data_IF_533765171235
#
_entry.id   IF_533765171235
#
_cell.length_a   1.000
_cell.length_b   1.000
_cell.length_c   1.000
_cell.angle_alpha   90.00
_cell.angle_beta   90.00
_cell.angle_gamma   90.00
#
_symmetry.space_group_name_H-M   'P 1'
#
loop_
_entity.id
_entity.type
_entity.pdbx_description
1 polymer ?
#
# COMPACT_ATOMS: atom_id res chain seq x y z
N UNK A 1 5.60 15.70 2.63
CA UNK A 1 6.32 15.25 1.44
C UNK A 1 5.24 15.07 0.00
N UNK A 2 4.04 14.27 0.19
CA UNK A 2 3.57 13.42 -0.46
C UNK A 2 2.25 14.33 -1.50
N UNK A 3 1.92 15.23 -0.64
CA UNK A 3 1.20 16.62 -1.34
C UNK A 3 1.89 17.69 -2.28
N UNK A 4 2.90 17.69 -2.00
CA UNK A 4 3.86 18.57 -2.54
C UNK A 4 4.44 18.29 -3.48
N UNK A 5 4.20 17.00 -4.36
CA UNK A 5 4.61 16.43 -5.96
C UNK A 5 4.32 16.68 -6.70
N UNK A 6 2.90 16.32 -5.96
CA UNK A 6 1.69 16.63 -6.95
C UNK A 6 0.92 17.48 -7.20
N UNK A 7 0.56 18.47 -6.47
CA UNK A 7 0.62 19.69 -6.39
C UNK A 7 1.63 21.00 -6.82
N UNK A 8 2.96 19.78 -6.93
CA UNK A 8 4.36 20.78 -7.85
C UNK A 8 3.96 20.51 -8.84
N UNK A 9 3.72 19.36 -9.54
CA UNK A 9 3.64 19.03 -10.73
C UNK A 9 2.30 19.96 -11.54
N UNK A 10 1.54 19.96 -10.92
CA UNK A 10 0.03 20.76 -10.98
C UNK A 10 0.65 22.20 -11.14
N UNK A 11 1.00 22.78 -10.31
CA UNK A 11 1.60 24.30 -10.34
C UNK A 11 2.72 24.61 -11.13
N UNK A 12 3.39 23.49 -11.86
CA UNK A 12 4.54 23.49 -13.13
C UNK A 12 3.48 23.65 -14.54
N UNK A 13 2.07 22.78 -14.71
CA UNK A 13 1.73 22.76 -15.93
C UNK A 13 0.98 23.63 -15.84
N UNK A 14 0.60 24.80 -14.84
CA UNK A 14 -0.45 25.73 -14.28
C UNK A 14 0.16 26.75 -14.86
N UNK A 15 1.61 27.03 -14.14
CA UNK A 15 2.60 28.37 -14.75
C UNK A 15 3.19 28.07 -16.66
N UNK A 16 2.93 26.71 -17.01
CA UNK A 16 3.40 26.86 -18.19
C UNK A 16 1.83 26.78 -19.20
N UNK A 17 0.72 26.83 -18.94
CA UNK A 17 -0.21 27.31 -19.37
C UNK A 17 -0.26 28.92 -19.49
N UNK A 18 0.23 29.52 -18.24
CA UNK A 18 -0.37 31.28 -18.22
C UNK A 18 1.40 31.81 -19.18
N UNK A 19 1.86 30.75 -18.95
CA UNK A 19 3.18 31.42 -19.73
C UNK A 19 3.28 31.41 -21.27
N UNK A 20 2.23 30.63 -21.91
CA UNK A 20 2.21 29.95 -22.99
C UNK A 20 3.29 28.73 -23.57
N UNK A 21 4.11 28.81 -23.12
CA UNK A 21 4.65 27.87 -23.08
C UNK A 21 4.15 26.02 -23.62
N UNK A 22 3.20 26.17 -24.08
CA UNK A 22 2.36 24.85 -24.71
C UNK A 22 3.10 23.75 -24.74
N UNK A 23 4.28 23.95 -25.81
CA UNK A 23 5.28 22.88 -26.08
C UNK A 23 6.06 22.06 -24.72
N UNK A 24 6.17 22.82 -23.54
CA UNK A 24 7.09 21.75 -22.83
C UNK A 24 6.16 21.07 -22.00
N UNK A 25 4.72 20.99 -21.93
CA UNK A 25 3.45 20.43 -21.31
C UNK A 25 3.89 19.02 -21.80
N UNK A 26 4.06 18.76 -23.05
CA UNK A 26 3.66 16.97 -23.69
C UNK A 26 4.87 16.36 -23.38
N UNK A 27 6.48 17.50 -23.29
CA UNK A 27 7.64 16.32 -22.92
C UNK A 27 7.23 16.08 -20.71
N UNK A 28 6.85 17.00 -20.53
CA UNK A 28 6.65 17.17 -18.91
C UNK A 28 5.76 15.85 -18.48
N UNK A 29 4.64 15.90 -19.16
CA UNK A 29 3.48 14.69 -18.67
C UNK A 29 4.35 13.58 -19.33
N UNK A 30 4.92 13.20 -20.50
CA UNK A 30 5.46 11.82 -20.90
C UNK A 30 7.09 12.04 -20.03
N UNK A 31 7.80 12.78 -19.23
CA UNK A 31 8.57 12.43 -18.54
C UNK A 31 8.26 11.73 -17.05
N UNK A 32 6.89 12.30 -16.78
CA UNK A 32 6.07 11.93 -15.19
C UNK A 32 5.69 10.35 -15.61
N UNK A 33 4.94 9.98 -16.63
CA UNK A 33 4.65 8.56 -17.30
C UNK A 33 5.40 7.81 -16.80
N UNK A 34 7.13 8.29 -17.94
CA UNK A 34 7.73 7.09 -18.15
C UNK A 34 8.38 6.99 -16.31
N UNK A 35 8.50 7.85 -15.66
CA UNK A 35 8.91 7.42 -14.26
C UNK A 35 8.34 6.84 -13.22
N UNK A 36 6.78 6.65 -13.43
CA UNK A 36 5.79 6.31 -12.65
C UNK A 36 5.27 5.55 -12.95
N UNK A 37 5.01 4.44 -14.37
CA UNK A 37 5.15 3.29 -14.64
C UNK A 37 5.55 2.37 -13.99
N UNK A 38 6.92 2.20 -14.30
CA UNK A 38 8.01 1.30 -13.73
C UNK A 38 7.95 1.43 -12.29
N UNK A 39 7.52 2.34 -11.83
CA UNK A 39 7.17 2.33 -10.34
C UNK A 39 6.18 1.40 -9.39
N UNK A 40 5.21 1.38 -10.65
CA UNK A 40 3.70 0.78 -10.53
C UNK A 40 4.18 -0.60 -10.83
N UNK A 41 4.64 -0.82 -11.63
CA UNK A 41 4.82 -2.55 -12.26
C UNK A 41 5.66 -2.76 -11.42
N UNK A 42 6.58 -2.00 -10.49
CA UNK A 42 7.87 -3.10 -9.18
C UNK A 42 6.98 -3.11 -8.07
N UNK A 43 6.20 -2.55 -7.83
CA UNK A 43 4.90 -2.66 -6.70
C UNK A 43 4.15 -3.60 -6.78
N UNK A 44 3.24 -3.48 -8.19
CA UNK A 44 2.56 -4.78 -8.38
C UNK A 44 3.34 -6.21 -8.30
N UNK A 45 4.47 -6.15 -9.06
CA UNK A 45 5.17 -7.18 -8.49
C UNK A 45 5.68 -7.67 -7.11
N UNK A 46 6.02 -6.75 -6.22
CA UNK A 46 6.54 -7.01 -4.77
C UNK A 46 5.34 -7.52 -3.84
N UNK A 47 3.88 -6.76 -4.32
CA UNK A 47 2.75 -6.98 -3.48
C UNK A 47 2.79 -8.67 -3.92
N UNK A 48 2.18 -8.79 -5.55
CA UNK A 48 2.10 -10.07 -5.61
C UNK A 48 3.03 -11.41 -5.63
N UNK A 49 4.52 -11.11 -5.37
CA UNK A 49 5.48 -11.59 -4.65
C UNK A 49 5.29 -12.02 -3.35
N UNK A 50 4.72 -11.36 -2.62
CA UNK A 50 4.41 -11.20 -0.77
C UNK A 50 2.83 -12.29 -0.79
N UNK A 51 1.86 -11.65 -1.66
CA UNK A 51 0.39 -12.71 -1.55
C UNK A 51 1.11 -14.07 -1.92
N UNK A 52 2.02 -14.37 -2.42
CA UNK A 52 2.24 -16.04 -3.15
C UNK A 52 2.83 -16.46 -1.85
N UNK A 53 3.49 -16.03 -1.42
CA UNK A 53 4.49 -16.37 -0.26
C UNK A 53 3.51 -16.86 1.18
N UNK A 54 2.26 -15.95 1.20
CA UNK A 54 1.94 -16.24 1.94
C UNK A 54 0.20 -16.38 2.56
N UNK A 55 -0.22 -17.14 0.96
CA UNK A 55 -1.37 -17.50 0.65
C UNK A 55 -1.66 -18.97 1.56
N UNK A 56 -0.50 -19.35 1.60
CA UNK A 56 -1.02 -20.80 2.36
C UNK A 56 0.12 -20.83 3.83
N UNK A 57 0.64 -20.09 4.48
CA UNK A 57 1.63 -20.39 5.07
C UNK A 57 1.45 -18.62 6.10
N UNK A 58 1.11 -18.26 7.60
CA UNK A 58 1.56 -17.34 8.19
C UNK A 58 3.34 -16.97 8.16
N UNK A 59 3.21 -15.10 8.78
CA UNK A 59 4.24 -14.50 8.18
C UNK A 59 5.93 -15.10 9.72
N UNK A 60 7.26 -15.02 9.31
CA UNK A 60 7.85 -14.83 10.33
C UNK A 60 7.80 -14.27 10.50
N UNK A 61 9.47 -13.73 12.13
CA UNK A 61 9.82 -12.61 12.75
C UNK A 61 10.68 -12.15 11.81
N UNK A 62 11.48 -13.08 10.74
CA UNK A 62 12.42 -12.45 10.37
C UNK A 62 12.08 -11.90 8.90
N UNK A 63 10.97 -12.51 8.04
CA UNK A 63 10.35 -11.79 6.95
C UNK A 63 9.37 -10.32 7.54
N UNK A 64 9.27 -10.40 8.65
CA UNK A 64 8.56 -9.21 9.08
C UNK A 64 9.20 -7.77 8.62
N UNK A 65 10.31 -8.06 8.66
CA UNK A 65 11.11 -6.40 8.19
C UNK A 65 11.22 -6.32 6.55
N UNK A 66 11.69 -7.46 6.03
CA UNK A 66 11.46 -7.35 4.72
C UNK A 66 10.17 -6.60 4.13
N UNK A 67 8.88 -7.23 4.65
CA UNK A 67 7.24 -7.25 4.38
C UNK A 67 7.20 -5.69 5.01
N UNK A 68 7.53 -5.32 5.71
CA UNK A 68 7.72 -3.97 6.34
C UNK A 68 8.28 -2.67 5.54
N UNK A 69 9.44 -2.97 5.40
CA UNK A 69 10.00 -2.30 4.29
C UNK A 69 9.34 -2.03 3.00
N UNK A 70 8.99 -3.24 2.34
CA UNK A 70 8.55 -3.07 0.58
C UNK A 70 7.38 -2.55 1.18
N UNK A 71 6.48 -2.42 1.99
CA UNK A 71 5.34 -1.92 2.41
C UNK A 71 5.32 -0.53 2.74
N UNK A 72 6.08 -0.51 3.26
CA UNK A 72 6.92 1.31 3.59
C UNK A 72 7.03 1.92 2.29
N UNK A 73 7.58 1.41 1.18
CA UNK A 73 7.84 1.55 0.09
C UNK A 73 7.03 2.35 -1.24
N UNK A 74 5.45 1.31 -0.73
CA UNK A 74 4.83 1.58 -1.19
C UNK A 74 4.13 2.47 -1.04
N UNK A 75 3.74 3.97 -1.96
CA UNK A 75 4.02 4.98 -2.12
C UNK A 75 1.89 5.26 -2.32
N UNK A 76 1.31 4.40 -3.33
CA UNK A 76 0.31 4.49 -3.80
C UNK A 76 -0.22 2.90 -4.24
N UNK A 77 -1.21 2.43 -3.94
CA UNK A 77 -2.20 1.24 -4.32
C UNK A 77 -3.32 1.71 -5.21
N UNK A 78 -3.41 1.15 -6.40
CA UNK A 78 -4.38 1.72 -6.94
C UNK A 78 -5.76 1.23 -6.28
N UNK A 79 -6.85 2.26 -6.69
CA UNK A 79 -8.29 1.57 -6.09
C UNK A 79 -8.64 0.71 -6.99
N UNK A 80 -8.48 -0.61 -6.79
CA UNK A 80 -8.60 -1.92 -7.78
C UNK A 80 -9.22 -2.40 -6.50
N UNK A 81 -10.07 -3.23 -6.96
CA UNK A 81 -10.03 -4.62 -5.52
C UNK A 81 -9.34 -5.46 -6.01
N UNK A 82 -8.41 -6.53 -6.87
CA UNK A 82 -7.10 -7.04 -6.81
C UNK A 82 -6.18 -6.58 -6.40
N UNK A 83 -5.81 -5.85 -6.38
CA UNK A 83 -4.82 -5.20 -5.32
C UNK A 83 -5.12 -4.94 -3.63
N UNK A 84 -5.90 -4.73 -2.97
CA UNK A 84 -6.21 -4.25 -2.40
C UNK A 84 -6.51 -5.51 -1.75
N UNK A 85 -7.46 -6.62 -2.44
CA UNK A 85 -7.46 -8.00 -2.11
C UNK A 85 -5.75 -8.83 -2.03
N UNK A 86 -5.38 -8.51 -2.38
CA UNK A 86 -3.76 -8.57 -1.83
C UNK A 86 -3.05 -8.46 -0.91
N UNK A 87 -3.31 -7.25 -0.45
CA UNK A 87 -2.81 -6.72 0.65
C UNK A 87 -3.94 -6.77 1.97
N UNK A 88 -4.49 -7.10 1.55
CA UNK A 88 -5.79 -7.87 2.74
C UNK A 88 -5.02 -9.43 3.12
N UNK A 89 -4.78 -10.14 2.30
CA UNK A 89 -4.18 -11.45 2.31
C UNK A 89 -3.23 -11.31 2.90
N UNK A 90 -2.18 -10.63 2.64
CA UNK A 90 -0.71 -10.18 3.55
C UNK A 90 -1.19 -9.73 4.40
N UNK A 91 -1.97 -8.80 5.26
CA UNK A 91 -2.44 -8.50 6.31
C UNK A 91 -2.96 -9.42 7.11
N UNK A 92 -3.63 -10.48 6.48
CA UNK A 92 -4.55 -11.04 7.74
C UNK A 92 -3.33 -12.37 7.80
N UNK A 93 -2.49 -12.63 6.51
CA UNK A 93 -1.54 -13.84 7.16
C UNK A 93 -0.44 -13.13 8.37
N UNK A 94 -0.28 -11.75 8.56
CA UNK A 94 0.75 -11.50 8.99
C UNK A 94 -0.17 -11.08 10.77
N UNK A 95 -1.20 -10.82 10.57
CA UNK A 95 -2.25 -10.75 11.76
C UNK A 95 -2.34 -11.80 12.58
N UNK A 96 -2.90 -13.13 12.18
CA UNK A 96 -2.69 -14.43 12.32
C UNK A 96 -1.44 -15.52 12.79
N UNK A 97 -0.45 -14.72 12.38
CA UNK A 97 1.47 -14.87 12.31
C UNK A 97 0.64 -15.24 14.27
N UNK A 98 2.03 -16.15 14.95
CA UNK A 98 1.93 -16.08 16.30
C UNK A 98 3.34 -15.86 16.50
N UNK A 99 4.27 -15.50 15.22
CA UNK A 99 5.74 -15.19 15.84
C UNK A 99 5.49 -13.99 15.89
N UNK A 100 4.93 -13.24 15.23
CA UNK A 100 4.77 -11.29 14.99
C UNK A 100 4.14 -11.09 16.85
N UNK A 101 4.49 -10.33 17.39
CA UNK A 101 4.55 -9.28 18.11
C UNK A 101 3.09 -8.26 18.14
N UNK A 102 2.24 -7.80 18.93
CA UNK A 102 1.46 -7.58 18.91
C UNK A 102 1.73 -5.84 17.79
N UNK A 103 3.13 -5.40 18.46
CA UNK A 103 3.99 -3.89 17.87
C UNK A 103 3.98 -4.03 16.51
N UNK A 104 4.33 -4.96 16.38
CA UNK A 104 4.58 -5.31 14.72
C UNK A 104 3.49 -5.51 13.86
N UNK A 105 2.11 -5.54 14.25
CA UNK A 105 0.99 -5.99 13.62
C UNK A 105 0.63 -4.83 13.48
N UNK A 106 0.66 -3.98 14.66
CA UNK A 106 0.19 -2.13 14.75
C UNK A 106 1.02 -1.86 14.15
N UNK A 107 2.35 -1.53 13.87
CA UNK A 107 2.96 -0.82 12.40
C UNK A 107 2.56 -1.10 11.27
N UNK A 108 2.39 -2.84 10.93
CA UNK A 108 2.20 -2.77 9.32
C UNK A 108 0.31 -2.21 9.31
N UNK A 109 -0.52 -2.59 10.27
CA UNK A 109 -1.64 -2.05 9.99
C UNK A 109 -1.50 -0.40 9.99
N UNK A 110 -0.68 0.55 10.56
CA UNK A 110 -0.14 1.80 10.45
C UNK A 110 -0.22 2.19 8.85
N UNK A 111 0.79 1.03 8.17
CA UNK A 111 1.27 1.39 6.98
C UNK A 111 0.63 1.17 6.24
N UNK A 112 -0.66 -0.41 5.82
CA UNK A 112 -1.49 -0.17 5.13
C UNK A 112 -2.65 0.63 5.33
N UNK A 113 -2.96 1.41 6.04
CA UNK A 113 -3.94 2.19 6.76
C UNK A 113 -3.58 3.41 6.24
N UNK A 114 -2.16 3.85 5.59
CA UNK A 114 -1.88 4.94 5.22
C UNK A 114 -1.77 5.02 3.52
N UNK A 115 -1.84 3.52 2.96
CA UNK A 115 -2.41 2.90 1.59
C UNK A 115 -3.98 3.15 1.65
N UNK A 116 -4.52 3.35 2.59
CA UNK A 116 -6.00 4.06 2.09
C UNK A 116 -6.69 2.08 2.24
N UNK A 117 -6.42 1.29 2.95
CA UNK A 117 -6.91 -0.12 2.24
C UNK A 117 -8.29 -0.40 3.14
N UNK A 118 -8.86 -0.31 2.80
CA UNK A 118 -10.18 -0.47 3.78
C UNK A 118 -10.87 -1.82 3.96
N UNK A 119 -11.06 -1.72 4.98
CA UNK A 119 -12.27 -2.73 5.56
C UNK A 119 -10.93 -4.38 6.21
N UNK A 120 -9.81 -3.46 7.09
CA UNK A 120 -9.33 -4.36 7.67
C UNK A 120 -9.25 -3.91 9.43
N UNK A 121 -9.07 -4.96 9.85
CA UNK A 121 -9.42 -4.64 11.49
C UNK A 121 -7.96 -4.22 12.33
N UNK A 122 -8.32 -3.24 13.50
CA UNK A 122 -7.00 -2.97 13.52
C UNK A 122 -6.20 -4.26 14.65
N UNK A 123 -5.33 -4.32 15.07
CA UNK A 123 -4.74 -5.76 15.91
C UNK A 123 -5.08 -4.90 17.80
N UNK A 124 -6.24 -5.99 17.81
CA UNK A 124 -6.25 -5.79 19.34
C UNK A 124 -5.62 -6.90 20.28
N UNK A 125 -5.08 -6.64 21.08
CA UNK A 125 -4.50 -7.35 22.48
C UNK A 125 -5.30 -8.41 22.52
N UNK A 126 -5.31 -10.15 22.57
CA UNK A 126 -6.39 -10.89 23.03
C UNK A 126 -7.13 -11.02 24.26
N UNK A 127 -6.28 -10.14 25.24
CA UNK A 127 -7.24 -10.18 26.33
C UNK A 127 -8.50 -8.82 26.34
N UNK A 128 -8.86 -8.28 24.89
CA UNK A 128 -9.57 -7.24 24.81
C UNK A 128 -10.42 -7.61 23.90
N UNK A 129 -10.47 -8.79 23.15
CA UNK A 129 -11.35 -9.44 22.45
C UNK A 129 -12.66 -9.64 23.23
N UNK A 130 -13.44 -8.52 23.21
CA UNK A 130 -15.06 -8.73 23.21
C UNK A 130 -16.00 -8.96 22.17
N UNK A 131 -16.08 -10.44 21.62
CA UNK A 131 -16.53 -10.54 20.22
C UNK A 131 -17.76 -9.46 20.10
N UNK A 132 -17.29 -8.45 19.12
CA UNK A 132 -18.76 -8.60 18.04
C UNK A 132 -18.57 -9.12 16.95
N UNK A 133 -19.85 -10.29 16.88
CA UNK A 133 -20.19 -11.04 16.00
C UNK A 133 -20.31 -10.27 14.52
N UNK A 134 -19.21 -10.13 14.06
CA UNK A 134 -18.78 -9.35 12.47
C UNK A 134 -19.38 -10.84 11.63
N UNK A 135 -20.35 -11.10 11.06
CA UNK A 135 -20.44 -12.07 9.86
C UNK A 135 -19.59 -11.80 8.93
N UNK A 136 -18.43 -12.20 8.55
CA UNK A 136 -18.15 -11.83 7.34
C UNK A 136 -19.17 -12.72 5.90
N UNK A 137 -19.65 -12.16 5.45
CA UNK A 137 -20.14 -12.66 4.04
C UNK A 137 -18.89 -12.64 3.34
N UNK A 138 -19.08 -14.08 2.80
CA UNK A 138 -17.80 -14.78 1.93
C UNK A 138 -17.87 -13.94 0.48
N UNK A 139 -16.76 -13.40 0.09
CA UNK A 139 -16.23 -12.82 -1.09
C UNK A 139 -15.32 -14.01 -1.96
#
# INVERSE_FOLDING_TARGET
MRKIFGVGVLAVVLLLIITGNMMLIIPLIFLTILISVPLQISFALRIKKWEKRLKHRNITEEEFYDLYTDMKRIWWVPNHPKYWGRLKTIYFSSLHSRELTLAQKRELYKVLDGLSLQGIPYPQDRKNQHRPDVKWDAF
#
